data_IF_531653537565
#
_entry.id   IF_531653537565
#
_cell.length_a   1.000
_cell.length_b   1.000
_cell.length_c   1.000
_cell.angle_alpha   90.00
_cell.angle_beta   90.00
_cell.angle_gamma   90.00
#
_symmetry.space_group_name_H-M   'P 1'
#
loop_
_entity.id
_entity.type
_entity.pdbx_description
1 polymer ?
#
# COMPACT_ATOMS: atom_id res chain seq x y z
N UNK A 1 -9.80 -0.59 28.56
CA UNK A 1 -9.53 -1.50 28.17
C UNK A 1 -8.35 -2.28 27.70
N UNK A 2 -7.22 -1.46 27.01
CA UNK A 2 -6.29 -1.74 26.05
C UNK A 2 -5.24 -2.23 27.46
N UNK A 3 -4.94 -2.07 28.43
CA UNK A 3 -3.76 -2.10 29.66
C UNK A 3 -4.47 -3.07 30.41
N UNK A 4 -5.71 -3.97 30.13
CA UNK A 4 -5.67 -5.35 31.43
C UNK A 4 -4.68 -6.08 30.90
N UNK A 5 -4.18 -6.48 32.05
CA UNK A 5 -3.24 -8.08 32.30
C UNK A 5 -3.87 -8.78 31.21
N UNK A 6 -5.19 -9.23 31.21
CA UNK A 6 -5.75 -10.66 30.72
C UNK A 6 -5.94 -10.71 28.91
N UNK A 7 -6.21 -9.15 28.51
CA UNK A 7 -6.05 -8.56 27.52
C UNK A 7 -4.75 -8.92 26.39
N UNK A 8 -3.24 -8.83 27.41
CA UNK A 8 -1.96 -8.05 27.10
C UNK A 8 -1.38 -10.05 26.44
N UNK A 9 -2.02 -10.85 28.05
CA UNK A 9 -1.77 -11.76 27.95
C UNK A 9 -2.15 -12.86 26.64
N UNK A 10 -3.99 -12.64 26.32
CA UNK A 10 -4.57 -13.31 25.16
C UNK A 10 -3.80 -12.74 23.77
N UNK A 11 -3.35 -11.33 23.82
CA UNK A 11 -3.20 -10.63 22.49
C UNK A 11 -1.65 -11.40 22.32
N UNK A 12 -0.76 -11.83 23.45
CA UNK A 12 0.66 -12.46 23.49
C UNK A 12 0.38 -14.10 22.58
N UNK A 13 -0.72 -14.74 22.53
CA UNK A 13 -0.83 -15.93 22.63
C UNK A 13 -1.35 -16.08 20.92
N UNK A 14 -1.83 -14.79 20.49
CA UNK A 14 -2.20 -14.54 18.73
C UNK A 14 -3.52 -14.33 19.02
N UNK A 15 -3.72 -13.42 18.41
CA UNK A 15 -5.59 -12.74 18.17
C UNK A 15 -6.34 -13.84 16.57
N UNK A 16 -7.28 -14.29 16.89
CA UNK A 16 -7.51 -15.26 15.83
C UNK A 16 -8.04 -14.53 14.95
N UNK A 17 -7.59 -15.02 13.43
CA UNK A 17 -7.69 -14.83 12.48
C UNK A 17 -9.08 -14.08 12.22
N UNK A 18 -10.30 -14.28 12.05
CA UNK A 18 -11.59 -13.78 12.43
C UNK A 18 -11.70 -12.35 13.20
N UNK A 19 -10.90 -12.47 13.85
CA UNK A 19 -11.50 -10.81 14.15
C UNK A 19 -9.72 -10.04 14.17
N UNK A 20 -9.14 -10.55 13.79
CA UNK A 20 -8.19 -9.58 13.10
C UNK A 20 -8.02 -8.20 12.46
N UNK A 21 -9.08 -7.99 11.71
CA UNK A 21 -9.37 -6.93 10.79
C UNK A 21 -10.17 -5.92 11.38
N UNK A 22 -11.10 -6.43 12.68
CA UNK A 22 -11.46 -5.28 13.34
C UNK A 22 -10.45 -4.87 14.10
N UNK A 23 -9.89 -5.92 15.06
CA UNK A 23 -8.92 -5.37 15.81
C UNK A 23 -7.15 -4.16 15.11
N UNK A 24 -7.17 -4.70 14.35
CA UNK A 24 -6.28 -4.12 13.50
C UNK A 24 -6.08 -2.80 13.81
N UNK A 25 -7.91 -2.85 12.84
CA UNK A 25 -8.21 -1.19 12.39
C UNK A 25 -8.18 -0.05 13.44
N UNK A 26 -8.75 -1.20 14.92
CA UNK A 26 -8.79 -0.12 16.07
C UNK A 26 -7.35 -0.08 16.48
N UNK A 27 -6.11 -0.79 16.15
CA UNK A 27 -5.07 -0.66 16.90
C UNK A 27 -4.23 0.26 16.29
N UNK A 28 -4.81 0.00 14.64
CA UNK A 28 -3.97 1.20 13.80
C UNK A 28 -4.35 2.88 13.96
N UNK A 29 -5.89 2.62 13.33
CA UNK A 29 -6.29 4.32 13.95
C UNK A 29 -6.49 4.65 12.39
N UNK A 30 -7.13 5.70 12.39
CA UNK A 30 -7.39 6.16 11.17
C UNK A 30 -7.04 7.86 11.20
N UNK A 31 -6.19 8.41 11.42
CA UNK A 31 -5.66 9.75 12.14
C UNK A 31 -5.35 10.56 10.68
N UNK A 32 -5.49 10.20 9.60
CA UNK A 32 -5.51 10.23 8.41
C UNK A 32 -6.87 10.68 7.78
N UNK A 33 -8.23 10.82 8.27
CA UNK A 33 -9.57 10.61 8.22
C UNK A 33 -9.46 9.90 6.64
N UNK A 34 -9.28 8.72 6.26
CA UNK A 34 -9.10 8.24 5.06
C UNK A 34 -10.60 7.84 4.79
N UNK A 35 -11.54 7.76 3.85
CA UNK A 35 -13.06 7.34 4.27
C UNK A 35 -13.01 6.36 2.66
N UNK A 36 -13.70 5.80 2.78
CA UNK A 36 -14.10 5.21 1.67
C UNK A 36 -14.36 5.42 0.26
N UNK A 37 -15.03 6.13 -0.35
CA UNK A 37 -14.97 7.55 -1.24
C UNK A 37 -13.30 8.04 -1.80
N UNK A 38 -12.41 8.41 -0.64
CA UNK A 38 -10.85 8.55 -1.25
C UNK A 38 -10.73 7.48 -1.79
N UNK A 39 -10.54 6.10 -1.39
CA UNK A 39 -9.42 5.40 -1.90
C UNK A 39 -10.40 4.73 -3.15
N UNK A 40 -11.83 4.76 -3.41
CA UNK A 40 -12.44 4.55 -4.96
C UNK A 40 -11.67 6.17 -5.87
N UNK A 41 -11.84 6.91 -4.99
CA UNK A 41 -10.80 8.18 -6.21
C UNK A 41 -9.47 7.79 -6.61
N UNK A 42 -8.89 7.60 -5.28
CA UNK A 42 -7.20 7.09 -5.84
C UNK A 42 -7.19 5.53 -6.51
N UNK A 43 -8.26 5.08 -6.54
CA UNK A 43 -8.14 3.82 -7.30
C UNK A 43 -8.64 4.11 -8.77
N UNK A 44 -9.87 4.93 -9.22
CA UNK A 44 -10.29 5.70 -10.41
C UNK A 44 -8.67 6.38 -11.20
N UNK A 45 -8.16 7.58 -10.36
CA UNK A 45 -7.03 8.35 -10.72
C UNK A 45 -5.63 6.88 -10.67
N UNK A 46 -5.54 5.94 -10.52
CA UNK A 46 -4.37 5.22 -11.21
C UNK A 46 -5.04 3.88 -11.77
N UNK A 47 -5.66 3.50 -12.52
CA UNK A 47 -6.63 3.09 -13.55
C UNK A 47 -6.43 4.14 -14.67
N UNK A 48 -7.08 5.14 -14.67
CA UNK A 48 -6.66 6.01 -15.90
C UNK A 48 -5.81 6.84 -16.10
N UNK A 49 -4.67 6.58 -15.43
CA UNK A 49 -2.94 6.55 -15.75
C UNK A 49 -2.59 5.15 -16.63
N UNK A 50 -3.02 4.19 -16.11
CA UNK A 50 -2.64 3.31 -16.95
C UNK A 50 -3.02 3.11 -18.35
N UNK A 51 -4.18 3.51 -18.15
CA UNK A 51 -4.90 3.26 -19.66
C UNK A 51 -4.27 4.30 -20.52
N UNK A 52 -4.13 5.88 -19.68
CA UNK A 52 -3.43 6.64 -20.29
C UNK A 52 -2.18 6.23 -21.17
N UNK A 53 -1.14 5.25 -20.16
CA UNK A 53 0.34 5.25 -20.43
C UNK A 53 0.30 4.08 -21.85
N UNK A 54 -0.52 3.47 -21.59
CA UNK A 54 -0.75 2.16 -22.84
C UNK A 54 -1.96 2.83 -24.22
N UNK A 55 -2.59 4.06 -23.69
CA UNK A 55 -2.38 4.76 -25.09
C UNK A 55 -1.29 5.59 -26.04
N UNK A 56 -0.34 6.58 -24.80
CA UNK A 56 0.57 7.48 -25.47
C UNK A 56 1.93 6.78 -25.77
N UNK A 57 1.81 6.14 -27.16
CA UNK A 57 3.06 6.15 -27.88
C UNK A 57 3.29 7.18 -28.69
N UNK A 58 2.66 7.69 -29.02
CA UNK A 58 2.33 9.28 -29.76
C UNK A 58 2.46 10.48 -29.40
N UNK A 59 2.95 10.97 -28.44
CA UNK A 59 2.90 12.45 -27.62
C UNK A 59 4.15 12.97 -27.23
N UNK A 60 4.30 14.32 -27.52
CA UNK A 60 6.30 14.85 -27.28
C UNK A 60 6.38 15.12 -26.00
N UNK A 61 7.76 15.10 -25.88
CA UNK A 61 8.27 15.35 -24.84
C UNK A 61 7.63 16.95 -23.76
N UNK A 62 7.38 16.48 -23.05
CA UNK A 62 7.89 17.94 -21.66
C UNK A 62 8.17 17.32 -20.86
N UNK A 63 9.38 17.59 -19.97
CA UNK A 63 10.55 17.12 -19.27
C UNK A 63 9.95 17.50 -17.47
N UNK A 64 8.72 16.49 -17.00
CA UNK A 64 8.23 16.96 -15.76
C UNK A 64 8.01 15.25 -15.21
N UNK A 65 8.82 15.57 -13.34
CA UNK A 65 8.67 14.12 -12.65
C UNK A 65 7.91 12.96 -13.12
N UNK A 66 8.27 12.28 -14.17
CA UNK A 66 7.39 11.15 -14.11
C UNK A 66 8.36 9.87 -14.38
N UNK A 67 9.67 9.93 -14.32
CA UNK A 67 10.44 9.22 -14.20
C UNK A 67 10.24 8.46 -12.94
N UNK A 68 10.01 8.84 -11.90
CA UNK A 68 9.87 8.27 -10.33
C UNK A 68 8.76 7.73 -10.32
N UNK A 69 7.38 7.29 -11.69
CA UNK A 69 6.38 7.68 -11.46
C UNK A 69 6.16 5.79 -11.97
N UNK A 70 6.77 5.79 -13.51
CA UNK A 70 7.08 4.86 -14.32
C UNK A 70 7.89 3.45 -13.54
N UNK A 71 8.84 4.21 -12.66
CA UNK A 71 9.63 2.83 -11.79
C UNK A 71 8.83 2.38 -10.68
N UNK A 72 7.48 2.82 -10.00
CA UNK A 72 6.57 2.65 -8.88
C UNK A 72 5.91 1.59 -9.99
N UNK A 73 5.48 1.45 -11.39
CA UNK A 73 4.26 0.57 -11.40
C UNK A 73 5.28 -0.63 -11.82
N UNK A 74 6.20 -0.43 -12.28
CA UNK A 74 7.52 -1.46 -12.23
C UNK A 74 7.92 -2.23 -11.13
N UNK A 75 8.28 -1.88 -9.62
CA UNK A 75 8.19 -2.13 -8.96
C UNK A 75 7.23 -2.39 -8.16
N UNK A 76 5.95 -1.84 -8.03
CA UNK A 76 5.00 -2.69 -7.74
C UNK A 76 4.71 -4.16 -8.17
N UNK A 77 4.95 -4.11 -9.63
CA UNK A 77 4.70 -5.51 -10.37
C UNK A 77 5.88 -6.55 -9.87
N UNK A 78 6.86 -6.11 -9.54
CA UNK A 78 8.18 -7.32 -9.13
C UNK A 78 8.57 -7.53 -8.31
N UNK A 79 7.67 -6.32 -7.03
CA UNK A 79 6.84 -6.77 -5.20
C UNK A 79 6.23 -8.26 -5.55
N UNK A 80 4.64 -7.57 -6.34
CA UNK A 80 3.93 -8.08 -5.92
C UNK A 80 4.72 -10.02 -6.72
N UNK A 81 5.22 -10.23 -7.75
CA UNK A 81 5.71 -11.81 -8.07
C UNK A 81 6.43 -12.06 -6.52
N UNK A 82 7.04 -11.40 -6.16
CA UNK A 82 7.68 -12.05 -4.80
C UNK A 82 7.16 -12.00 -3.25
N UNK A 83 5.97 -11.32 -3.18
CA UNK A 83 5.03 -11.24 -2.18
C UNK A 83 4.40 -12.66 -1.82
N UNK A 84 4.81 -13.16 -0.88
CA UNK A 84 4.50 -14.48 -0.55
C UNK A 84 4.08 -15.59 -1.28
N UNK A 85 5.28 -15.80 -2.31
CA UNK A 85 5.27 -16.82 -3.36
C UNK A 85 4.80 -17.86 -3.65
N UNK A 86 4.58 -18.62 -2.25
CA UNK A 86 3.90 -20.33 -2.26
C UNK A 86 2.88 -20.36 -1.77
N UNK A 87 2.12 -19.13 -1.37
CA UNK A 87 0.68 -19.14 -0.98
C UNK A 87 0.15 -18.58 -2.36
N UNK A 88 0.86 -19.03 -3.91
CA UNK A 88 -0.04 -18.53 -5.21
C UNK A 88 -0.65 -17.93 -5.62
N UNK A 89 -1.26 -16.59 -4.33
CA UNK A 89 -2.61 -16.29 -4.52
C UNK A 89 -2.78 -14.51 -4.42
N UNK A 90 -1.36 -14.17 -4.70
CA UNK A 90 -1.01 -12.48 -4.74
C UNK A 90 -0.55 -12.61 -6.31
N UNK A 91 0.21 -13.66 -6.97
CA UNK A 91 0.95 -13.28 -8.01
C UNK A 91 0.08 -13.48 -9.17
N UNK A 92 0.41 -12.87 -10.74
CA UNK A 92 -0.37 -12.72 -11.82
C UNK A 92 -1.50 -14.47 -11.96
N UNK A 93 -3.28 -13.97 -11.91
CA UNK A 93 -3.98 -14.74 -12.06
C UNK A 93 -4.45 -15.40 -10.97
N UNK A 94 -3.68 -15.09 -9.86
CA UNK A 94 -4.05 -15.24 -8.43
C UNK A 94 -5.74 -14.15 -7.89
N UNK A 95 -6.42 -15.32 -6.72
CA UNK A 95 -7.11 -13.91 -6.59
C UNK A 95 -7.44 -12.83 -5.66
N UNK A 96 -6.08 -12.56 -5.39
CA UNK A 96 -5.67 -10.95 -4.68
C UNK A 96 -4.81 -10.27 -5.58
N UNK A 97 -4.62 -11.14 -6.56
CA UNK A 97 -3.28 -10.08 -7.40
C UNK A 97 -4.15 -8.50 -8.03
N UNK A 98 -5.18 -8.43 -8.36
CA UNK A 98 -6.04 -7.17 -8.78
C UNK A 98 -6.23 -6.18 -7.39
N UNK A 99 -6.80 -6.79 -5.98
CA UNK A 99 -6.73 -6.33 -5.31
C UNK A 99 -5.36 -5.81 -4.46
N UNK A 100 -4.34 -6.49 -4.48
CA UNK A 100 -3.07 -6.15 -4.36
C UNK A 100 -2.39 -4.78 -4.44
N UNK A 101 -2.53 -5.23 -6.55
CA UNK A 101 -2.40 -4.39 -7.20
C UNK A 101 -2.96 -2.40 -7.08
N UNK A 102 -4.02 -3.66 -6.99
CA UNK A 102 -5.23 -1.82 -7.05
C UNK A 102 -5.02 -0.81 -6.14
N UNK A 103 -4.60 -1.32 -4.44
CA UNK A 103 -4.44 -0.90 -3.29
C UNK A 103 -3.04 -0.19 -3.27
N UNK A 104 -1.67 -0.67 -3.77
CA UNK A 104 -0.47 -0.18 -4.08
C UNK A 104 -0.61 1.17 -5.03
N UNK A 105 -1.00 0.74 -6.53
CA UNK A 105 -0.88 1.43 -7.38
C UNK A 105 -2.20 2.86 -6.61
N UNK A 106 -3.05 2.58 -5.75
CA UNK A 106 -3.81 3.84 -5.35
C UNK A 106 -3.18 4.41 -4.07
N UNK A 107 -2.21 3.59 -3.40
CA UNK A 107 -1.60 4.80 -2.53
C UNK A 107 -0.40 5.64 -3.29
N UNK A 108 0.46 4.99 -4.03
CA UNK A 108 1.62 5.76 -5.22
C UNK A 108 0.25 6.97 -5.56
N UNK A 109 -0.77 6.93 -5.84
CA UNK A 109 -1.80 7.93 -6.36
C UNK A 109 -2.14 9.23 -5.21
N UNK A 110 -1.99 8.39 -3.96
CA UNK A 110 -2.24 9.01 -2.50
C UNK A 110 -1.66 10.33 -2.03
N UNK A 111 -0.23 9.33 -1.79
CA UNK A 111 1.04 10.01 -1.81
C UNK A 111 1.94 9.92 -2.75
N UNK A 112 2.05 10.61 -4.04
CA UNK A 112 3.13 11.01 -5.03
C UNK A 112 4.29 11.41 -4.14
N UNK A 113 4.05 12.38 -3.09
CA UNK A 113 5.60 12.43 -2.34
C UNK A 113 6.02 11.10 -1.87
N UNK A 114 5.51 10.28 -1.44
CA UNK A 114 6.53 8.73 -1.09
C UNK A 114 6.44 7.80 -2.71
N UNK A 115 5.65 7.56 -3.07
CA UNK A 115 5.15 7.02 -4.13
C UNK A 115 5.20 5.82 -3.65
N UNK A 116 5.49 4.45 -4.53
CA UNK A 116 6.15 3.28 -4.49
C UNK A 116 7.17 3.05 -3.34
N UNK A 117 7.58 2.57 -2.44
CA UNK A 117 8.76 1.85 -1.85
C UNK A 117 8.43 0.39 -1.84
N UNK A 118 10.12 -0.75 -2.02
CA UNK A 118 10.28 -1.62 -1.98
C UNK A 118 9.65 -2.30 -0.85
N UNK A 119 9.27 -3.18 -0.67
CA UNK A 119 8.64 -4.19 0.34
C UNK A 119 7.28 -3.80 0.51
N UNK A 120 6.56 -2.73 0.22
CA UNK A 120 5.21 -2.11 0.69
C UNK A 120 4.15 -3.23 0.54
N UNK A 121 3.90 -3.93 -0.65
CA UNK A 121 3.72 -4.81 -1.26
C UNK A 121 3.51 -6.21 0.27
N UNK A 122 4.41 -6.46 1.13
CA UNK A 122 4.24 -7.18 2.10
C UNK A 122 3.12 -7.18 3.08
N UNK A 123 3.02 -5.48 3.38
CA UNK A 123 2.06 -4.80 4.35
C UNK A 123 1.05 -4.79 4.18
N UNK A 124 0.70 -4.23 2.60
CA UNK A 124 -0.26 -4.36 1.73
C UNK A 124 -1.10 -5.89 1.79
N UNK A 125 -0.50 -7.12 1.46
CA UNK A 125 -0.82 -8.03 1.51
C UNK A 125 -1.47 -8.65 2.67
N UNK A 126 -0.37 -8.42 3.89
CA UNK A 126 -1.14 -9.11 5.22
C UNK A 126 -2.47 -8.37 5.27
N UNK A 127 -2.76 -6.73 5.45
CA UNK A 127 -3.91 -6.35 5.73
C UNK A 127 -4.95 -6.83 4.64
N UNK A 128 -5.05 -6.82 3.11
CA UNK A 128 -5.69 -7.37 2.42
C UNK A 128 -6.17 -8.80 2.92
N UNK A 129 -6.12 -9.66 3.50
CA UNK A 129 -6.33 -11.05 3.77
C UNK A 129 -6.89 -10.64 4.86
N UNK A 130 -6.81 -9.86 5.85
CA UNK A 130 -7.86 -9.97 7.07
C UNK A 130 -8.79 -8.81 7.04
N UNK A 131 -8.96 -8.16 5.92
CA UNK A 131 -10.44 -6.83 5.70
C UNK A 131 -10.03 -6.81 4.08
N UNK A 132 -11.37 -5.81 4.28
CA UNK A 132 -11.69 -4.95 2.94
C UNK A 132 -10.88 -4.07 2.12
N UNK A 133 -10.62 -4.06 1.20
CA UNK A 133 -9.91 -3.30 0.02
C UNK A 133 -9.64 -1.57 0.88
N UNK A 134 -11.11 -1.21 1.04
CA UNK A 134 -10.71 0.29 1.57
C UNK A 134 -10.40 0.46 3.49
N UNK A 135 -10.47 -0.55 3.89
CA UNK A 135 -10.10 -0.44 5.30
C UNK A 135 -8.69 -1.10 5.11
N UNK A 136 -8.13 -1.73 4.16
CA UNK A 136 -6.77 -2.30 4.99
C UNK A 136 -5.88 -1.19 3.77
N UNK A 137 -6.41 -0.17 3.23
CA UNK A 137 -6.16 1.22 2.15
C UNK A 137 -5.71 2.01 3.48
N UNK A 138 -6.70 2.25 4.31
CA UNK A 138 -6.94 3.29 5.07
C UNK A 138 -6.30 3.00 6.70
N UNK A 139 -6.22 1.35 6.58
CA UNK A 139 -4.92 0.80 7.71
C UNK A 139 -3.32 1.29 7.17
N UNK A 140 -3.27 1.24 5.53
CA UNK A 140 -1.67 0.48 5.00
C UNK A 140 -1.20 2.15 5.20
N UNK A 141 -2.50 3.43 4.72
CA UNK A 141 -1.87 4.79 4.70
C UNK A 141 -1.50 5.24 6.21
N UNK A 142 -2.38 5.21 7.22
CA UNK A 142 -2.13 5.23 8.77
C UNK A 142 -1.15 4.28 9.32
N UNK A 143 -0.88 3.19 8.74
CA UNK A 143 0.48 2.31 9.37
C UNK A 143 1.99 3.28 8.90
N UNK A 144 2.04 3.54 7.52
CA UNK A 144 2.90 4.04 6.98
C UNK A 144 3.12 5.76 7.18
N UNK A 145 2.10 6.49 8.00
CA UNK A 145 2.38 7.62 8.08
C UNK A 145 2.79 7.43 9.45
N UNK A 146 2.81 6.67 10.55
CA UNK A 146 3.60 6.51 11.58
C UNK A 146 4.88 6.94 11.89
N UNK A 147 5.40 7.82 12.77
CA UNK A 147 7.72 8.06 12.74
C UNK A 147 8.13 7.36 12.48
N UNK A 148 7.65 5.39 12.91
CA UNK A 148 9.16 4.68 12.34
C UNK A 148 8.53 4.06 10.85
N UNK A 149 7.82 4.02 10.32
CA UNK A 149 7.34 3.99 9.22
C UNK A 149 8.23 5.05 8.31
N UNK A 150 7.57 6.35 8.20
CA UNK A 150 7.92 7.48 7.98
C UNK A 150 9.46 7.39 8.13
N UNK A 151 10.29 7.14 9.12
CA UNK A 151 11.75 7.04 8.95
C UNK A 151 12.48 6.43 8.16
N UNK A 152 11.99 5.38 8.20
CA UNK A 152 12.51 3.98 7.36
C UNK A 152 12.00 3.96 5.36
N UNK A 153 10.91 4.76 5.34
CA UNK A 153 10.52 4.87 4.19
C UNK A 153 10.90 6.00 3.38
N UNK A 154 11.22 7.09 4.23
CA UNK A 154 11.55 8.40 3.45
C UNK A 154 13.55 8.34 3.56
N UNK A 155 13.75 7.31 3.85
CA UNK A 155 15.35 7.50 4.13
C UNK A 155 15.98 7.44 2.93
N UNK A 156 15.31 6.79 1.81
CA UNK A 156 15.77 6.69 0.36
C UNK A 156 15.73 8.22 -0.65
N UNK A 157 14.55 8.46 -0.24
CA UNK A 157 14.37 9.90 -1.10
C UNK A 157 15.43 10.74 -0.77
N UNK A 158 16.39 10.69 0.96
CA UNK A 158 17.18 11.70 1.40
C UNK A 158 18.49 11.63 1.09
N UNK A 159 18.76 10.13 0.41
CA UNK A 159 20.23 9.56 -0.20
C UNK A 159 20.00 10.00 -1.13
N UNK A 160 19.13 9.69 -2.41
CA UNK A 160 18.55 10.36 -3.82
C UNK A 160 18.84 11.47 -4.31
N UNK A 161 18.27 12.54 -3.36
CA UNK A 161 18.48 14.03 -2.99
C UNK A 161 19.93 14.98 -2.81
N UNK A 162 20.62 13.72 -2.47
CA UNK A 162 22.39 14.12 -1.69
C UNK A 162 23.72 13.65 -3.19
N UNK A 163 22.76 13.24 -4.32
CA UNK A 163 23.74 12.86 -5.26
C UNK A 163 23.04 13.43 -6.66
N UNK A 164 22.95 14.75 -6.38
CA UNK A 164 22.58 15.73 -7.70
C UNK A 164 23.29 17.18 -7.42
#
# INVERSE_FOLDING_TARGET
MRNHKRTQELWWQGVPPCVRGRLWRLAIGNDLNITHDLYEICVQRAQDRLRSASGSMEALDEPCIDSDREGSMELIQLDISRTFPHLCIFQKRGPYYEMLHSLLAAYACYRPDVGYVQGMSFIAAVLILNMDPPEAFACFANLLNRPCHRAFYSLDQYLKTNHN
#
